data_IF_601236664932
#
_entry.id   IF_601236664932
#
_cell.length_a   1.000
_cell.length_b   1.000
_cell.length_c   1.000
_cell.angle_alpha   90.00
_cell.angle_beta   90.00
_cell.angle_gamma   90.00
#
_symmetry.space_group_name_H-M   'P 1'
#
loop_
_entity.id
_entity.type
_entity.pdbx_description
1 polymer ?
#
# COMPACT_ATOMS: atom_id res chain seq x y z
N UNK A 1 14.38 67.08 -7.08
CA UNK A 1 14.58 66.84 -5.84
C UNK A 1 14.23 65.23 -5.24
N UNK A 2 13.49 64.74 -5.78
CA UNK A 2 13.06 63.84 -5.38
C UNK A 2 13.14 62.38 -6.23
N UNK A 3 13.78 62.59 -7.25
CA UNK A 3 15.02 61.70 -8.25
C UNK A 3 15.67 60.56 -7.70
N UNK A 4 16.62 61.11 -6.34
CA UNK A 4 17.67 60.62 -5.71
C UNK A 4 17.32 60.08 -4.62
N UNK A 5 15.81 60.09 -4.17
CA UNK A 5 15.33 59.38 -3.12
C UNK A 5 14.82 58.12 -3.65
N UNK A 6 14.13 57.98 -4.65
CA UNK A 6 13.49 56.88 -5.55
C UNK A 6 15.20 55.66 -5.46
N UNK A 7 16.06 56.55 -6.18
CA UNK A 7 17.01 55.56 -6.44
C UNK A 7 18.01 54.63 -5.30
N UNK A 8 17.75 55.28 -4.60
CA UNK A 8 18.74 54.67 -3.34
C UNK A 8 17.55 53.46 -2.71
N UNK A 9 16.51 54.02 -2.72
CA UNK A 9 15.63 52.99 -2.05
C UNK A 9 15.27 51.17 -2.76
N UNK A 10 15.25 51.85 -4.45
CA UNK A 10 15.51 50.34 -5.47
C UNK A 10 17.00 49.70 -5.16
N UNK A 11 17.89 50.29 -5.13
CA UNK A 11 19.36 49.26 -4.68
C UNK A 11 19.01 48.54 -3.81
N UNK A 12 18.47 49.40 -2.71
CA UNK A 12 18.55 48.85 -1.22
C UNK A 12 17.46 47.60 -1.46
N UNK A 13 16.57 47.46 -1.71
CA UNK A 13 15.20 46.68 -1.94
C UNK A 13 15.76 45.92 -2.89
N UNK A 14 16.52 45.38 -4.19
CA UNK A 14 17.10 44.81 -5.07
C UNK A 14 17.72 44.15 -4.25
N UNK A 15 18.96 44.75 -3.36
CA UNK A 15 20.25 43.97 -2.49
C UNK A 15 19.50 42.96 -1.49
N UNK A 16 18.29 43.69 -0.56
CA UNK A 16 17.78 42.55 -0.07
C UNK A 16 16.94 41.69 -0.79
N UNK A 17 16.65 41.29 -1.88
CA UNK A 17 15.78 40.49 -2.47
C UNK A 17 17.00 39.43 -3.13
N UNK A 18 18.08 39.97 -3.13
CA UNK A 18 18.99 38.97 -3.80
C UNK A 18 19.53 38.36 -2.48
N UNK A 19 19.51 38.77 -1.21
CA UNK A 19 20.36 37.83 -0.09
C UNK A 19 19.12 37.03 0.25
N UNK A 20 17.24 37.51 0.01
CA UNK A 20 16.67 36.75 0.25
C UNK A 20 16.19 35.46 -0.83
N UNK A 21 16.69 35.49 -1.91
CA UNK A 21 16.49 34.71 -2.89
C UNK A 21 18.00 33.21 -2.89
N UNK A 22 18.87 34.06 -2.44
CA UNK A 22 20.13 33.66 -2.41
C UNK A 22 20.02 32.10 -1.14
N UNK A 23 18.60 32.57 -0.29
CA UNK A 23 18.32 31.17 0.10
C UNK A 23 17.64 30.24 -0.36
N UNK A 24 17.49 29.84 -1.68
CA UNK A 24 17.42 28.88 -2.51
C UNK A 24 18.54 27.87 -2.50
N UNK A 25 19.40 27.74 -2.18
CA UNK A 25 20.57 27.29 -2.07
C UNK A 25 20.22 26.08 -0.71
N UNK A 26 19.22 26.13 -0.23
CA UNK A 26 18.63 25.49 1.52
C UNK A 26 17.47 24.49 1.26
N UNK A 27 16.39 24.31 0.32
CA UNK A 27 15.35 23.95 0.01
C UNK A 27 16.31 22.64 -0.94
N UNK A 28 15.31 21.84 -1.03
CA UNK A 28 15.33 20.66 -2.39
C UNK A 28 14.72 21.55 -3.33
N UNK A 29 15.44 20.78 -4.60
CA UNK A 29 15.39 21.19 -5.94
C UNK A 29 14.21 20.79 -6.25
N UNK A 30 13.18 21.72 -7.38
CA UNK A 30 11.73 21.36 -7.62
C UNK A 30 10.93 21.47 -6.43
N UNK A 31 10.95 21.88 -5.34
CA UNK A 31 10.12 22.59 -4.38
C UNK A 31 9.75 23.98 -5.10
N UNK A 32 8.21 24.25 -4.54
CA UNK A 32 7.41 25.73 -5.05
C UNK A 32 8.46 26.86 -4.27
N UNK A 33 9.52 26.29 -2.64
CA UNK A 33 10.12 27.20 -1.97
C UNK A 33 11.25 27.55 -3.16
N UNK A 34 12.09 26.49 -3.47
CA UNK A 34 12.87 26.93 -3.98
C UNK A 34 13.04 27.81 -5.19
N UNK A 35 12.03 27.11 -6.62
CA UNK A 35 11.53 28.18 -7.17
C UNK A 35 11.46 29.79 -6.79
N UNK A 36 10.30 29.83 -5.98
CA UNK A 36 9.95 31.27 -5.90
C UNK A 36 11.36 31.77 -4.84
N UNK A 37 12.37 31.55 -4.03
CA UNK A 37 13.44 32.07 -3.86
C UNK A 37 14.38 32.35 -5.39
N UNK A 38 14.08 31.75 -6.05
CA UNK A 38 15.04 31.62 -7.72
C UNK A 38 14.11 33.45 -8.22
N UNK A 39 13.25 33.23 -8.31
CA UNK A 39 12.42 35.02 -8.74
C UNK A 39 12.68 35.59 -7.97
N UNK A 40 12.47 35.80 -6.70
CA UNK A 40 13.12 36.65 -6.08
C UNK A 40 14.37 36.85 -5.82
N UNK A 41 15.38 36.33 -6.25
CA UNK A 41 17.07 36.68 -6.39
C UNK A 41 16.82 37.56 -7.66
N UNK A 42 16.40 36.77 -8.78
CA UNK A 42 16.27 37.56 -10.03
C UNK A 42 15.98 38.80 -10.25
N UNK A 43 14.77 38.96 -9.45
CA UNK A 43 14.22 39.85 -9.66
C UNK A 43 14.99 40.93 -8.35
N UNK A 44 15.30 40.72 -7.38
CA UNK A 44 16.60 41.65 -6.70
C UNK A 44 17.94 42.05 -7.32
N UNK A 45 18.42 41.07 -8.79
CA UNK A 45 19.71 41.34 -9.71
C UNK A 45 18.95 42.13 -10.66
N UNK A 46 17.74 42.25 -11.04
CA UNK A 46 16.90 43.23 -12.22
C UNK A 46 17.26 45.11 -11.36
N UNK A 47 16.45 44.67 -10.09
CA UNK A 47 16.24 45.80 -9.47
C UNK A 47 17.45 46.87 -9.01
N UNK A 48 18.48 45.83 -8.70
CA UNK A 48 19.72 46.09 -8.43
C UNK A 48 20.76 46.92 -9.62
N UNK A 49 20.92 46.27 -10.75
CA UNK A 49 21.60 46.44 -11.58
C UNK A 49 20.74 47.96 -12.20
N UNK A 50 19.56 47.52 -12.75
CA UNK A 50 18.67 49.11 -13.14
C UNK A 50 18.85 50.33 -12.11
N UNK A 51 18.85 50.12 -10.80
CA UNK A 51 19.13 51.15 -10.03
C UNK A 51 20.27 51.61 -9.95
N UNK A 52 21.46 50.64 -10.19
CA UNK A 52 23.49 51.21 -10.53
C UNK A 52 23.11 52.31 -12.16
N UNK A 53 22.34 50.99 -13.01
CA UNK A 53 22.57 51.74 -14.17
C UNK A 53 22.32 53.32 -14.40
N UNK A 54 21.08 53.63 -14.12
CA UNK A 54 21.17 55.07 -13.76
C UNK A 54 21.40 56.41 -13.02
N UNK A 55 22.66 55.37 -12.29
CA UNK A 55 23.46 56.12 -11.71
C UNK A 55 24.70 56.64 -12.49
N UNK A 56 25.58 56.25 -13.46
CA UNK A 56 26.55 56.19 -13.92
C UNK A 56 26.20 56.85 -15.48
N UNK A 57 25.87 57.93 -15.85
CA UNK A 57 25.76 58.69 -17.37
C UNK A 57 26.77 59.59 -17.38
N UNK A 58 28.29 58.91 -17.38
CA UNK A 58 29.91 59.25 -17.43
C UNK A 58 29.86 59.13 -19.00
N UNK A 59 30.28 60.03 -20.21
CA UNK A 59 30.73 59.63 -21.20
C UNK A 59 31.40 58.37 -21.54
N UNK A 60 31.15 57.92 -22.46
CA UNK A 60 32.07 56.71 -23.14
C UNK A 60 31.91 55.17 -22.49
N UNK A 61 30.80 54.26 -22.74
CA UNK A 61 31.39 52.52 -21.96
C UNK A 61 30.24 52.00 -23.62
N UNK A 62 30.67 51.79 -24.74
CA UNK A 62 30.52 50.70 -24.87
C UNK A 62 30.60 49.20 -24.09
N UNK A 63 30.40 48.29 -24.34
CA UNK A 63 29.98 47.07 -23.31
C UNK A 63 28.91 47.03 -21.93
N UNK A 64 27.64 46.75 -22.10
CA UNK A 64 26.81 45.67 -22.02
C UNK A 64 25.01 45.52 -22.76
N UNK A 65 25.39 45.71 -24.20
CA UNK A 65 24.31 44.85 -25.13
C UNK A 65 24.98 43.40 -24.79
N UNK A 66 24.75 42.81 -23.79
CA UNK A 66 25.50 41.47 -23.48
C UNK A 66 23.87 40.23 -22.73
N UNK A 67 23.39 39.98 -23.43
CA UNK A 67 22.26 38.76 -23.32
C UNK A 67 21.48 38.64 -21.74
N UNK A 68 20.25 39.34 -21.85
CA UNK A 68 19.54 38.89 -21.67
C UNK A 68 18.84 37.93 -22.44
N UNK A 69 19.30 36.74 -22.08
CA UNK A 69 18.33 35.35 -22.72
C UNK A 69 17.73 35.53 -21.32
N UNK A 70 16.32 35.88 -21.49
CA UNK A 70 15.08 35.81 -21.01
C UNK A 70 14.89 34.24 -20.97
N UNK A 71 15.56 32.97 -20.19
CA UNK A 71 14.92 31.96 -20.08
C UNK A 71 13.62 32.43 -19.32
N UNK A 72 13.11 33.23 -20.16
CA UNK A 72 11.03 32.18 -20.15
C UNK A 72 10.88 30.69 -20.27
N UNK A 73 11.93 30.31 -19.05
CA UNK A 73 11.27 28.59 -18.83
C UNK A 73 9.91 28.73 -19.30
N UNK A 74 9.00 28.29 -19.90
CA UNK A 74 7.58 27.86 -20.12
C UNK A 74 7.51 27.25 -18.90
N UNK A 75 6.72 28.07 -17.82
CA UNK A 75 6.17 27.57 -16.55
C UNK A 75 4.63 27.05 -17.25
N UNK A 76 4.96 25.72 -18.19
CA UNK A 76 3.79 24.79 -18.57
C UNK A 76 4.02 23.91 -17.19
N UNK A 77 3.09 24.55 -16.22
CA UNK A 77 1.84 23.66 -15.65
C UNK A 77 1.27 23.32 -16.61
N UNK A 78 1.77 22.31 -17.04
CA UNK A 78 1.17 21.37 -18.14
C UNK A 78 1.18 20.33 -16.95
N UNK A 79 -0.50 20.11 -16.46
CA UNK A 79 -0.97 18.92 -15.87
C UNK A 79 -0.94 17.80 -17.02
N UNK A 80 -0.03 16.68 -16.81
CA UNK A 80 0.18 16.05 -17.03
C UNK A 80 -0.76 14.82 -17.88
N UNK A 81 -0.65 15.04 -19.24
CA UNK A 81 -1.70 13.80 -19.73
C UNK A 81 -1.18 12.67 -19.25
N UNK A 82 -2.38 11.94 -18.76
CA UNK A 82 -2.73 10.76 -18.36
C UNK A 82 -3.67 9.83 -19.23
N UNK A 83 -4.29 10.63 -20.21
CA UNK A 83 -4.84 9.80 -20.97
C UNK A 83 -4.90 8.42 -21.34
N UNK A 84 -3.36 8.52 -22.58
CA UNK A 84 -2.97 6.71 -22.43
C UNK A 84 -3.31 5.99 -21.50
N UNK A 85 -2.73 5.99 -20.05
CA UNK A 85 -2.45 5.75 -19.33
C UNK A 85 -4.01 4.93 -18.60
N UNK A 86 -4.78 6.15 -18.54
CA UNK A 86 -6.25 5.47 -18.12
C UNK A 86 -6.86 4.55 -19.54
N UNK A 87 -6.60 4.65 -20.87
CA UNK A 87 -7.00 3.84 -22.03
C UNK A 87 -6.39 2.58 -21.68
N UNK A 88 -4.93 2.30 -21.38
CA UNK A 88 -4.31 1.26 -21.44
C UNK A 88 -4.53 0.48 -19.87
N UNK A 89 -5.44 1.15 -18.80
CA UNK A 89 -5.95 0.62 -18.22
C UNK A 89 -7.71 0.02 -18.14
N UNK A 90 -8.02 0.74 -19.03
CA UNK A 90 -9.46 0.34 -19.51
C UNK A 90 -9.73 -0.75 -20.74
N UNK A 91 -8.15 -0.50 -21.59
CA UNK A 91 -8.69 -1.82 -22.41
C UNK A 91 -7.74 -3.27 -21.86
N UNK A 92 -7.28 -3.07 -20.93
CA UNK A 92 -6.42 -4.35 -20.14
C UNK A 92 -8.02 -5.05 -19.43
N UNK A 93 -8.90 -4.06 -18.93
CA UNK A 93 -10.26 -4.83 -18.75
C UNK A 93 -11.56 -5.58 -19.60
N UNK A 94 -11.23 -5.00 -20.88
CA UNK A 94 -11.94 -5.48 -21.93
C UNK A 94 -11.15 -6.34 -22.62
N UNK A 95 -9.43 -6.75 -22.77
CA UNK A 95 -8.40 -7.68 -23.04
C UNK A 95 -8.64 -8.70 -22.21
N UNK A 96 -9.07 -8.64 -20.75
CA UNK A 96 -8.59 -8.97 -19.52
C UNK A 96 -6.91 -9.63 -19.52
N UNK A 97 -6.48 -8.91 -19.37
CA UNK A 97 -4.96 -9.29 -19.26
C UNK A 97 -4.24 -8.17 -19.31
N UNK A 98 -3.03 -8.41 -18.34
CA UNK A 98 -2.56 -7.37 -17.87
C UNK A 98 -1.27 -6.50 -18.87
N UNK A 99 -1.07 -7.17 -20.20
CA UNK A 99 0.03 -6.70 -21.16
C UNK A 99 0.16 -5.75 -21.37
N UNK A 100 -1.22 -5.02 -21.80
CA UNK A 100 -1.69 -3.45 -22.16
C UNK A 100 -1.33 -2.81 -21.22
N UNK A 101 -1.65 -2.38 -19.87
CA UNK A 101 -1.11 -1.61 -18.79
C UNK A 101 0.44 -1.92 -18.70
N UNK A 102 1.17 -3.08 -18.74
CA UNK A 102 2.13 -3.50 -18.02
C UNK A 102 3.33 -2.23 -18.58
N UNK A 103 3.19 -1.70 -19.61
CA UNK A 103 4.61 -0.83 -20.01
C UNK A 103 4.12 0.52 -18.37
N UNK A 104 2.90 0.64 -18.71
CA UNK A 104 2.41 1.49 -17.94
C UNK A 104 2.84 1.98 -16.38
N UNK A 105 3.26 0.69 -15.34
CA UNK A 105 3.20 0.20 -14.19
C UNK A 105 4.88 0.55 -14.01
N UNK A 106 5.02 1.09 -12.48
CA UNK A 106 5.83 1.30 -12.08
C UNK A 106 6.84 0.37 -11.05
N UNK A 107 7.79 -0.35 -11.28
CA UNK A 107 8.50 -1.00 -10.62
C UNK A 107 8.36 -0.86 -9.33
N UNK A 108 8.01 -0.13 -8.23
CA UNK A 108 7.24 0.20 -7.04
C UNK A 108 5.72 0.13 -6.89
N UNK A 109 5.09 -0.12 -7.65
CA UNK A 109 3.69 -0.46 -7.59
C UNK A 109 3.39 -1.49 -6.74
N UNK A 110 2.58 -1.01 -5.44
CA UNK A 110 2.27 -2.12 -4.52
C UNK A 110 0.71 -1.94 -4.33
N UNK A 111 -0.04 -3.21 -3.39
CA UNK A 111 -1.06 -3.23 -3.00
C UNK A 111 -1.20 -3.48 -2.01
N UNK A 112 -1.21 -2.33 -0.91
CA UNK A 112 -1.16 -2.95 0.85
C UNK A 112 -2.63 -3.55 1.34
N UNK A 113 -2.70 -4.51 2.26
CA UNK A 113 -1.43 -4.82 2.80
C UNK A 113 -0.66 -6.12 2.44
N UNK A 114 -0.77 -6.16 1.11
CA UNK A 114 -0.40 -7.75 0.39
C UNK A 114 1.27 -7.54 0.37
N UNK A 115 2.09 -8.66 0.07
CA UNK A 115 3.65 -8.56 -0.46
C UNK A 115 3.44 -8.38 -1.89
N UNK A 116 4.93 -7.62 -1.97
CA UNK A 116 4.88 -7.13 -3.19
C UNK A 116 5.01 -7.91 -4.50
N UNK A 117 5.68 -8.99 -4.05
CA UNK A 117 5.69 -10.32 -5.28
C UNK A 117 3.84 -10.33 -6.16
N UNK A 118 3.06 -10.20 -4.74
CA UNK A 118 1.95 -10.85 -5.53
C UNK A 118 1.12 -9.72 -5.99
N UNK A 119 1.81 -8.24 -6.44
CA UNK A 119 1.28 -7.23 -6.94
C UNK A 119 0.61 -7.58 -8.24
N UNK A 120 1.24 -8.17 -9.47
CA UNK A 120 1.35 -8.73 -10.43
C UNK A 120 -0.04 -9.53 -11.06
N UNK A 121 0.54 -10.78 -9.92
CA UNK A 121 -1.07 -11.62 -10.21
C UNK A 121 -2.28 -11.51 -9.63
N UNK A 122 -2.24 -10.35 -8.45
CA UNK A 122 -3.58 -9.51 -8.00
C UNK A 122 -3.91 -8.62 -8.85
N UNK A 123 -2.80 -8.08 -9.66
CA UNK A 123 -3.99 -7.00 -10.57
C UNK A 123 -4.30 -7.77 -12.01
N UNK A 124 -3.33 -9.33 -12.35
CA UNK A 124 -4.38 -9.74 -13.15
C UNK A 124 -5.18 -10.00 -13.29
N UNK A 125 -5.32 -10.47 -11.42
CA UNK A 125 -6.58 -11.54 -11.51
C UNK A 125 -8.00 -10.93 -11.30
N UNK A 126 -7.71 -9.33 -10.89
CA UNK A 126 -8.88 -8.34 -11.10
C UNK A 126 -8.86 -8.01 -12.72
N UNK A 127 -8.03 -7.78 -13.36
CA UNK A 127 -8.27 -7.49 -14.65
C UNK A 127 -9.27 -8.81 -15.48
N UNK A 128 -8.77 -9.79 -15.10
CA UNK A 128 -9.28 -10.97 -15.70
C UNK A 128 -11.15 -11.28 -15.01
N UNK A 129 -11.12 -10.94 -13.83
CA UNK A 129 -12.08 -12.13 -12.89
C UNK A 129 -13.30 -10.52 -12.50
N UNK A 130 -13.22 -9.73 -12.70
CA UNK A 130 -13.92 -8.22 -12.30
C UNK A 130 -15.36 -8.42 -13.46
N UNK A 131 -16.31 -7.60 -13.32
CA UNK A 131 -17.62 -7.87 -13.85
C UNK A 131 -16.95 -6.60 -15.24
N UNK A 132 -18.26 -6.92 -16.31
CA UNK A 132 -17.83 -6.11 -17.62
C UNK A 132 -18.00 -4.10 -17.19
N UNK A 133 -16.58 -3.68 -17.48
CA UNK A 133 -16.43 -2.62 -17.91
C UNK A 133 -17.03 -1.69 -18.62
N UNK A 134 -17.69 -0.63 -18.42
CA UNK A 134 -18.32 -0.26 -19.47
C UNK A 134 -17.42 1.23 -19.79
N UNK A 135 -17.00 1.57 -19.05
CA UNK A 135 -15.91 2.92 -19.38
C UNK A 135 -15.46 3.52 -18.48
N UNK A 136 -14.15 3.95 -18.33
CA UNK A 136 -13.21 4.57 -17.34
C UNK A 136 -12.98 6.11 -17.78
N UNK A 137 -13.12 7.07 -16.48
CA UNK A 137 -13.49 8.53 -17.34
C UNK A 137 -12.46 9.48 -16.06
N UNK A 138 -11.37 10.33 -16.65
CA UNK A 138 -10.64 10.59 -15.71
C UNK A 138 -11.95 12.10 -15.11
N UNK A 139 -11.78 12.31 -14.06
CA UNK A 139 -12.47 13.58 -13.32
C UNK A 139 -11.73 14.55 -13.31
N UNK A 140 -10.24 14.39 -12.65
CA UNK A 140 -9.43 15.71 -12.22
C UNK A 140 -7.90 15.14 -12.52
N UNK A 141 -7.47 15.73 -12.18
CA UNK A 141 -5.52 15.50 -12.24
C UNK A 141 -5.40 16.69 -11.43
N UNK A 142 -4.53 16.47 -10.14
CA UNK A 142 -3.65 16.89 -9.05
C UNK A 142 -2.23 16.39 -9.06
N UNK A 143 -1.24 17.21 -9.17
CA UNK A 143 0.00 16.67 -8.96
C UNK A 143 0.41 14.87 -8.79
N UNK A 144 -0.19 14.82 -10.03
CA UNK A 144 0.01 13.18 -10.02
C UNK A 144 -0.44 12.40 -9.58
N UNK A 145 -1.04 12.64 -8.84
CA UNK A 145 -2.97 12.23 -8.82
C UNK A 145 -4.01 12.45 -9.59
N UNK A 146 -4.35 11.39 -10.29
CA UNK A 146 -5.57 10.85 -11.09
C UNK A 146 -7.06 11.12 -10.57
N UNK A 147 -7.76 11.69 -10.32
CA UNK A 147 -9.41 10.68 -9.94
C UNK A 147 -9.72 10.28 -10.70
N UNK A 148 -10.36 9.04 -10.87
CA UNK A 148 -10.69 8.25 -11.85
C UNK A 148 -12.13 8.21 -11.48
N UNK A 149 -12.92 7.78 -11.92
CA UNK A 149 -14.76 7.28 -12.12
C UNK A 149 -14.63 6.22 -12.85
N UNK A 150 -14.70 4.67 -12.76
CA UNK A 150 -15.54 3.54 -12.57
C UNK A 150 -16.75 3.37 -13.17
N UNK A 151 -17.31 2.75 -14.07
CA UNK A 151 -18.32 2.18 -14.23
C UNK A 151 -18.66 0.60 -14.87
N UNK A 152 -18.81 0.04 -14.07
CA UNK A 152 -18.99 -1.26 -14.14
C UNK A 152 -20.38 -1.89 -14.23
N UNK A 153 -20.83 -3.11 -15.28
CA UNK A 153 -21.98 -3.48 -15.36
C UNK A 153 -22.96 -3.79 -13.84
N UNK A 154 -22.45 -4.40 -13.20
CA UNK A 154 -22.81 -5.35 -11.96
C UNK A 154 -22.22 -4.65 -10.88
N UNK A 155 -21.08 -3.83 -10.71
CA UNK A 155 -20.40 -2.98 -9.28
C UNK A 155 -21.11 -1.49 -9.57
N UNK A 156 -21.33 -0.94 -10.54
CA UNK A 156 -22.52 0.05 -10.72
C UNK A 156 -21.30 1.33 -10.70
N UNK A 157 -20.98 2.77 -10.35
CA UNK A 157 -20.14 3.61 -10.52
C UNK A 157 -19.45 3.68 -8.94
N UNK A 158 -18.10 3.90 -9.28
CA UNK A 158 -17.47 3.81 -8.13
C UNK A 158 -16.62 5.43 -8.46
N UNK A 159 -15.97 5.57 -7.89
CA UNK A 159 -14.34 6.65 -8.03
C UNK A 159 -13.76 6.17 -7.04
N UNK A 160 -12.25 6.81 -7.77
CA UNK A 160 -10.86 6.34 -6.55
C UNK A 160 -9.98 7.30 -6.94
N UNK A 161 -9.02 7.14 -6.91
CA UNK A 161 -7.33 8.09 -7.37
C UNK A 161 -6.28 6.93 -7.74
N UNK A 162 -5.36 7.57 -9.29
CA UNK A 162 -4.06 6.68 -9.61
C UNK A 162 -2.95 7.41 -9.38
N UNK A 163 -1.96 6.86 -8.60
CA UNK A 163 -1.36 8.12 -8.39
C UNK A 163 0.02 7.08 -9.51
N UNK A 164 0.63 8.02 -9.69
CA UNK A 164 2.09 8.22 -10.60
C UNK A 164 3.25 8.73 -10.15
N UNK A 165 4.22 8.48 -10.38
CA UNK A 165 5.37 8.92 -10.12
C UNK A 165 6.18 9.65 -10.64
N UNK A 166 6.89 10.51 -10.97
CA UNK A 166 7.80 11.48 -11.45
C UNK A 166 8.12 11.23 -13.04
N UNK A 167 7.85 9.75 -13.30
CA UNK A 167 8.43 9.56 -14.89
C UNK A 167 7.03 9.36 -15.46
N UNK A 168 5.73 9.58 -14.59
CA UNK A 168 4.21 8.89 -15.13
C UNK A 168 3.92 7.58 -15.24
N UNK A 169 4.49 7.00 -14.56
CA UNK A 169 4.24 5.74 -14.17
C UNK A 169 3.14 5.21 -13.08
N UNK A 170 2.33 4.20 -13.19
CA UNK A 170 1.33 4.09 -12.28
C UNK A 170 2.04 3.58 -11.03
N UNK A 171 2.27 4.23 -9.75
CA UNK A 171 2.43 3.64 -8.62
C UNK A 171 1.55 2.49 -7.36
N UNK A 172 0.18 3.25 -7.66
CA UNK A 172 -1.12 3.19 -7.20
C UNK A 172 -2.23 3.67 -7.62
N UNK A 173 -2.99 2.44 -7.16
CA UNK A 173 -4.28 2.14 -7.59
C UNK A 173 -5.22 2.36 -7.10
N UNK A 174 -6.37 2.75 -6.29
CA UNK A 174 -7.04 3.24 -5.22
C UNK A 174 -8.28 1.70 -5.30
N UNK A 175 -8.75 1.69 -6.14
CA UNK A 175 -9.68 0.81 -6.87
C UNK A 175 -9.70 -0.63 -6.29
N UNK A 176 -8.12 -0.95 -6.58
CA UNK A 176 -7.78 -2.33 -6.01
C UNK A 176 -7.09 -2.18 -5.25
N UNK A 177 -6.89 -1.51 -4.21
CA UNK A 177 -6.58 -1.40 -2.46
C UNK A 177 -8.06 -1.71 -2.21
N UNK A 178 -9.06 -0.86 -2.31
CA UNK A 178 -10.00 -0.88 -2.02
C UNK A 178 -10.84 -2.16 -2.29
N UNK A 179 -11.01 -2.79 -3.23
CA UNK A 179 -11.21 -4.42 -3.69
C UNK A 179 -10.28 -5.11 -2.76
N UNK A 180 -9.52 -4.72 -2.51
CA UNK A 180 -8.80 -5.78 -1.40
C UNK A 180 -8.62 -5.75 -0.04
N UNK A 181 -8.82 -4.44 0.55
CA UNK A 181 -9.60 -4.19 1.70
C UNK A 181 -10.94 -4.63 1.97
N UNK A 182 -11.95 -4.36 1.15
CA UNK A 182 -13.22 -5.16 0.84
C UNK A 182 -13.25 -6.77 1.13
N UNK A 183 -12.34 -7.18 0.16
CA UNK A 183 -12.20 -8.82 0.33
C UNK A 183 -11.82 -9.41 1.77
N UNK A 184 -10.79 -8.63 2.60
CA UNK A 184 -10.10 -9.16 3.83
C UNK A 184 -10.84 -8.69 4.57
N UNK A 185 -12.27 -7.99 4.62
CA UNK A 185 -13.16 -7.41 5.43
C UNK A 185 -14.38 -8.27 5.40
N UNK A 186 -14.33 -8.74 4.40
CA UNK A 186 -15.45 -9.88 4.12
C UNK A 186 -15.17 -11.06 4.89
N UNK A 187 -14.04 -11.30 4.54
CA UNK A 187 -13.45 -12.56 5.18
C UNK A 187 -13.44 -12.43 6.60
N UNK A 188 -13.30 -11.79 7.22
CA UNK A 188 -13.21 -11.06 8.33
C UNK A 188 -14.46 -10.73 9.24
N UNK A 189 -15.39 -10.99 8.55
CA UNK A 189 -16.86 -10.76 8.75
C UNK A 189 -17.58 -11.93 8.84
N UNK A 190 -17.24 -13.13 7.34
CA UNK A 190 -17.73 -14.41 8.01
C UNK A 190 -16.99 -14.92 8.45
N UNK A 191 -16.11 -14.58 9.08
CA UNK A 191 -15.16 -15.32 10.43
C UNK A 191 -15.67 -14.86 11.79
N UNK A 192 -15.91 -13.99 11.76
CA UNK A 192 -16.60 -13.28 13.33
C UNK A 192 -18.34 -13.93 13.18
N UNK A 193 -18.62 -14.29 11.89
CA UNK A 193 -20.12 -14.61 12.13
C UNK A 193 -20.07 -15.70 12.56
N UNK A 194 -19.29 -16.72 12.12
CA UNK A 194 -18.87 -18.20 12.99
C UNK A 194 -19.00 -18.04 14.59
N UNK A 195 -19.88 -18.64 15.29
CA UNK A 195 -20.19 -19.09 16.46
C UNK A 195 -19.18 -19.46 17.36
N UNK A 196 -17.88 -18.70 18.05
CA UNK A 196 -16.98 -18.75 19.04
C UNK A 196 -17.22 -20.06 19.56
N UNK A 197 -16.25 -21.03 20.11
CA UNK A 197 -16.50 -21.85 21.04
C UNK A 197 -16.73 -21.22 22.44
N UNK A 198 -18.13 -21.87 23.40
CA UNK A 198 -18.36 -21.51 24.31
C UNK A 198 -17.68 -22.74 25.65
N UNK A 199 -16.46 -22.72 26.19
CA UNK A 199 -15.85 -23.57 26.93
C UNK A 199 -16.27 -23.60 28.41
N UNK A 200 -16.52 -21.88 28.57
CA UNK A 200 -17.14 -21.53 29.56
C UNK A 200 -18.44 -22.30 29.98
N UNK A 201 -19.69 -22.95 28.85
CA UNK A 201 -20.64 -23.56 29.10
C UNK A 201 -20.57 -24.56 29.75
N UNK A 202 -19.47 -25.44 29.50
CA UNK A 202 -18.89 -26.57 29.83
C UNK A 202 -19.16 -26.99 31.43
N UNK A 203 -20.03 -27.75 31.96
CA UNK A 203 -20.56 -27.99 33.44
C UNK A 203 -20.64 -29.48 33.84
N UNK A 204 -19.18 -29.90 32.96
CA UNK A 204 -19.02 -30.96 33.91
C UNK A 204 -17.35 -31.18 34.10
N UNK A 205 -16.28 -31.90 34.26
CA UNK A 205 -15.13 -31.58 34.78
C UNK A 205 -14.66 -32.00 34.01
N UNK A 206 -13.24 -31.60 33.49
CA UNK A 206 -12.62 -32.08 32.33
C UNK A 206 -10.82 -31.54 32.40
N UNK A 207 -9.66 -32.06 31.76
CA UNK A 207 -8.45 -31.53 32.22
C UNK A 207 -7.59 -31.66 30.33
N UNK A 208 -7.12 -30.90 30.49
CA UNK A 208 -6.29 -30.73 28.90
C UNK A 208 -4.91 -30.39 29.33
N UNK A 209 -4.22 -30.97 28.59
CA UNK A 209 -2.67 -30.85 28.34
C UNK A 209 -1.50 -30.13 26.99
N UNK A 210 -1.40 -29.29 26.87
CA UNK A 210 -0.53 -28.73 25.53
C UNK A 210 0.40 -29.91 25.52
N UNK A 211 0.59 -30.18 24.43
CA UNK A 211 1.75 -30.97 24.17
C UNK A 211 2.12 -30.43 22.81
N UNK A 212 3.25 -30.62 22.31
CA UNK A 212 4.30 -30.44 21.06
C UNK A 212 4.98 -31.32 20.27
N UNK A 213 5.02 -31.77 19.55
CA UNK A 213 5.73 -32.38 18.36
C UNK A 213 6.39 -32.45 17.08
N UNK A 214 7.34 -32.46 16.41
CA UNK A 214 7.78 -31.89 15.44
C UNK A 214 7.12 -32.61 13.81
N UNK A 215 6.59 -31.88 13.33
CA UNK A 215 6.06 -31.95 12.09
C UNK A 215 7.05 -32.80 11.14
N UNK A 216 6.77 -33.70 10.14
CA UNK A 216 7.48 -34.01 9.13
C UNK A 216 8.89 -33.23 8.30
N UNK A 217 9.01 -32.22 8.40
CA UNK A 217 9.92 -31.45 8.09
C UNK A 217 10.76 -30.59 9.28
N UNK A 218 10.24 -31.17 10.64
CA UNK A 218 10.62 -30.38 12.00
C UNK A 218 10.29 -29.54 12.46
N UNK A 219 8.95 -28.95 11.70
CA UNK A 219 8.21 -27.67 12.67
C UNK A 219 7.75 -28.41 13.44
N UNK A 220 8.18 -27.31 14.82
CA UNK A 220 7.11 -27.75 15.98
C UNK A 220 5.76 -27.41 15.74
N UNK A 221 4.39 -28.27 16.21
CA UNK A 221 3.81 -28.19 15.96
C UNK A 221 2.60 -28.04 17.31
N UNK A 222 1.98 -27.23 18.02
CA UNK A 222 1.35 -26.95 19.22
C UNK A 222 0.33 -27.74 18.93
N UNK A 223 -0.81 -28.56 19.97
CA UNK A 223 -1.95 -28.90 20.15
C UNK A 223 -2.37 -29.30 21.77
N UNK A 224 -3.23 -29.38 21.73
CA UNK A 224 -4.09 -29.76 23.12
C UNK A 224 -4.78 -31.18 23.28
N UNK A 225 -4.35 -32.23 24.04
CA UNK A 225 -4.60 -33.05 24.53
C UNK A 225 -5.70 -33.46 25.60
N UNK A 226 -6.65 -34.22 25.16
CA UNK A 226 -7.62 -33.98 26.22
C UNK A 226 -7.99 -35.18 26.66
N UNK A 227 -7.05 -35.85 27.23
CA UNK A 227 -7.05 -37.42 27.55
C UNK A 227 -7.91 -37.67 28.76
N UNK A 228 -8.84 -38.64 28.02
CA UNK A 228 -9.51 -39.13 29.52
C UNK A 228 -8.72 -40.86 29.99
N UNK A 229 -8.47 -41.63 29.49
CA UNK A 229 -7.15 -42.90 29.99
C UNK A 229 -6.65 -43.32 28.03
N UNK A 230 -5.67 -43.75 28.93
CA UNK A 230 -4.76 -44.03 27.08
C UNK A 230 -5.01 -44.94 26.44
N UNK A 231 -6.21 -46.55 27.14
CA UNK A 231 -6.80 -47.22 26.41
C UNK A 231 -7.64 -46.52 25.37
N UNK A 232 -8.32 -45.49 25.42
CA UNK A 232 -9.52 -44.76 24.79
C UNK A 232 -9.47 -44.56 23.66
N UNK A 233 -10.38 -44.93 22.22
CA UNK A 233 -9.98 -44.35 21.01
C UNK A 233 -9.79 -42.58 21.35
N UNK A 234 -9.07 -42.05 19.87
CA UNK A 234 -8.50 -41.20 19.97
C UNK A 234 -8.94 -40.66 19.09
N UNK A 235 -9.64 -39.15 18.94
CA UNK A 235 -10.22 -38.33 17.93
C UNK A 235 -9.25 -37.19 17.79
N UNK A 236 -8.51 -37.02 16.45
CA UNK A 236 -7.80 -36.28 16.11
C UNK A 236 -8.60 -35.22 15.32
N UNK A 237 -8.28 -33.72 15.75
CA UNK A 237 -9.59 -32.58 15.30
C UNK A 237 -8.56 -31.85 14.32
N UNK A 238 -8.98 -31.41 13.05
CA UNK A 238 -8.16 -30.69 12.55
C UNK A 238 -9.24 -28.99 12.28
N UNK A 239 -9.07 -28.04 12.59
CA UNK A 239 -9.56 -26.89 12.18
C UNK A 239 -9.30 -26.73 10.84
N UNK A 240 -10.61 -25.31 10.55
CA UNK A 240 -10.53 -24.80 9.27
C UNK A 240 -9.65 -24.29 8.45
N UNK A 241 -9.00 -23.79 7.20
CA UNK A 241 -8.42 -22.71 7.06
C UNK A 241 -8.05 -21.40 7.93
N UNK A 242 -7.37 -20.92 7.92
CA UNK A 242 -7.05 -19.92 9.02
C UNK A 242 -7.52 -19.61 10.31
N UNK A 243 -8.28 -21.48 10.81
CA UNK A 243 -8.25 -21.07 12.11
C UNK A 243 -6.93 -21.71 12.95
N UNK A 244 -7.44 -22.11 14.63
CA UNK A 244 -6.59 -22.93 15.20
C UNK A 244 -6.82 -23.93 16.43
N UNK A 245 -6.36 -24.68 16.49
CA UNK A 245 -6.69 -26.10 17.51
C UNK A 245 -7.94 -25.29 18.85
N UNK A 246 -8.35 -23.85 18.90
CA UNK A 246 -9.76 -23.77 19.85
C UNK A 246 -10.64 -23.50 18.99
N UNK A 247 -11.19 -23.84 17.96
CA UNK A 247 -12.31 -24.27 17.10
C UNK A 247 -12.61 -25.23 17.81
N UNK A 248 -12.14 -26.09 18.93
CA UNK A 248 -12.39 -27.50 19.31
C UNK A 248 -12.41 -26.98 21.01
N UNK A 249 -12.78 -26.02 21.61
CA UNK A 249 -12.50 -25.54 22.94
C UNK A 249 -13.47 -26.02 24.20
N UNK A 250 -14.72 -26.48 23.10
CA UNK A 250 -16.20 -26.98 24.01
C UNK A 250 -16.47 -27.97 22.83
N UNK A 251 -16.00 -28.66 22.11
CA UNK A 251 -15.93 -29.78 21.55
C UNK A 251 -15.44 -30.92 22.38
N UNK A 252 -14.18 -31.09 22.51
CA UNK A 252 -13.20 -31.31 22.36
C UNK A 252 -13.94 -32.34 24.43
N UNK A 253 -14.24 -31.33 24.85
CA UNK A 253 -14.33 -31.74 26.88
C UNK A 253 -16.05 -32.65 26.10
N UNK A 254 -16.59 -32.58 25.18
CA UNK A 254 -17.57 -33.15 25.29
C UNK A 254 -16.91 -34.47 24.44
N UNK A 255 -16.53 -34.71 23.71
CA UNK A 255 -16.07 -35.93 23.40
C UNK A 255 -15.20 -36.61 24.67
N UNK A 256 -14.40 -36.26 25.34
CA UNK A 256 -14.21 -36.87 26.90
C UNK A 256 -15.66 -37.31 27.12
N UNK A 257 -16.34 -36.50 27.74
CA UNK A 257 -17.28 -36.89 28.50
C UNK A 257 -18.20 -38.20 28.01
N UNK A 258 -18.13 -38.14 26.48
CA UNK A 258 -18.67 -39.60 25.61
C UNK A 258 -17.32 -40.59 25.57
N UNK A 259 -16.47 -40.46 26.34
CA UNK A 259 -15.66 -41.46 26.41
C UNK A 259 -14.11 -42.10 25.43
N UNK A 260 -14.04 -40.41 24.64
CA UNK A 260 -13.07 -40.65 24.25
C UNK A 260 -12.09 -39.70 24.31
N UNK A 261 -10.74 -40.05 24.31
CA UNK A 261 -8.91 -38.96 23.87
C UNK A 261 -9.75 -37.84 22.84
N UNK A 262 -9.20 -37.02 23.08
CA UNK A 262 -9.23 -35.82 22.00
C UNK A 262 -8.02 -35.02 21.50
N UNK A 263 -7.38 -34.86 20.32
CA UNK A 263 -6.40 -34.07 19.91
C UNK A 263 -6.71 -32.93 19.07
N UNK A 264 -6.52 -31.42 19.61
CA UNK A 264 -6.40 -30.59 18.52
C UNK A 264 -5.81 -30.22 18.36
N UNK A 265 -4.65 -29.78 17.58
CA UNK A 265 -3.67 -29.36 16.96
C UNK A 265 -3.74 -28.20 16.02
N UNK A 266 -2.63 -27.69 16.07
CA UNK A 266 -2.55 -26.35 15.54
C UNK A 266 -1.92 -27.27 14.19
N UNK A 267 -2.32 -26.46 12.71
CA UNK A 267 -2.02 -26.86 11.47
C UNK A 267 -1.29 -25.79 10.76
N UNK A 268 0.05 -25.91 10.39
CA UNK A 268 0.61 -24.66 9.94
C UNK A 268 -0.40 -23.63 8.84
N UNK A 269 -1.22 -24.01 8.51
CA UNK A 269 -2.33 -23.45 7.30
C UNK A 269 -3.16 -22.78 7.92
N UNK A 270 -2.91 -22.92 9.46
CA UNK A 270 -4.19 -21.79 10.22
C UNK A 270 -3.92 -20.18 10.22
N UNK A 271 -4.31 -19.86 11.67
CA UNK A 271 -4.68 -18.54 11.66
C UNK A 271 -5.09 -18.12 13.20
N UNK A 272 -5.92 -16.93 12.92
CA UNK A 272 -6.60 -16.55 13.98
C UNK A 272 -8.03 -16.84 14.29
N UNK A 273 -8.19 -17.53 15.57
CA UNK A 273 -9.69 -17.65 15.51
C UNK A 273 -10.16 -17.65 17.30
N UNK A 274 -10.95 -16.93 17.42
CA UNK A 274 -11.66 -17.11 18.77
C UNK A 274 -10.90 -16.10 19.97
N UNK A 275 -10.26 -15.19 19.12
CA UNK A 275 -9.14 -14.47 19.99
C UNK A 275 -7.90 -14.58 20.33
N UNK A 276 -7.54 -16.29 19.93
CA UNK A 276 -6.19 -16.99 19.85
C UNK A 276 -5.33 -16.94 18.72
N UNK A 277 -4.46 -17.03 18.64
CA UNK A 277 -3.75 -17.30 17.27
C UNK A 277 -3.09 -18.90 17.30
N UNK A 278 -2.71 -19.60 15.72
CA UNK A 278 -1.96 -20.74 16.00
C UNK A 278 -0.85 -20.71 16.03
N UNK A 279 -0.42 -21.01 17.22
CA UNK A 279 1.29 -21.05 17.44
C UNK A 279 1.93 -21.41 16.19
N UNK A 280 1.65 -23.43 15.62
CA UNK A 280 2.60 -23.53 14.83
C UNK A 280 2.59 -22.35 13.51
N UNK A 281 1.49 -21.62 13.37
CA UNK A 281 1.81 -21.13 11.81
C UNK A 281 2.66 -20.24 11.74
N UNK A 282 2.52 -19.10 13.40
CA UNK A 282 3.46 -18.12 14.12
C UNK A 282 4.97 -18.80 13.80
N UNK A 283 5.22 -20.06 14.35
CA UNK A 283 6.51 -20.92 14.61
C UNK A 283 7.05 -20.67 12.75
N UNK A 284 5.70 -21.59 11.76
CA UNK A 284 6.43 -21.21 10.40
C UNK A 284 6.68 -19.94 10.12
N UNK A 285 6.06 -18.78 10.34
CA UNK A 285 6.31 -18.20 9.70
C UNK A 285 7.90 -16.80 9.92
N UNK A 286 7.81 -17.68 11.33
CA UNK A 286 8.92 -17.43 12.18
C UNK A 286 10.10 -17.77 11.34
N UNK A 287 10.30 -19.05 11.06
CA UNK A 287 11.28 -19.81 11.04
C UNK A 287 11.37 -19.67 9.14
N UNK A 288 10.68 -18.64 8.87
CA UNK A 288 10.76 -17.93 7.20
C UNK A 288 9.96 -18.70 5.66
N UNK A 289 9.32 -19.80 6.47
CA UNK A 289 8.00 -20.26 5.96
C UNK A 289 7.30 -18.85 5.24
N UNK A 290 7.26 -19.15 3.61
CA UNK A 290 6.45 -17.88 3.30
C UNK A 290 5.52 -18.83 2.40
N UNK A 291 3.98 -17.55 1.96
CA UNK A 291 3.41 -18.19 1.13
C UNK A 291 2.78 -19.74 1.65
N UNK A 292 2.43 -20.44 3.08
CA UNK A 292 1.94 -21.39 3.42
C UNK A 292 0.46 -21.58 2.63
N UNK A 293 0.38 -22.58 1.99
CA UNK A 293 -1.00 -23.00 0.95
C UNK A 293 -1.40 -24.01 2.04
N UNK A 294 -3.12 -24.21 2.20
CA UNK A 294 -3.35 -25.38 2.91
C UNK A 294 -3.13 -27.05 2.55
N UNK A 295 -2.06 -27.12 1.69
CA UNK A 295 -1.85 -28.54 1.14
C UNK A 295 -0.47 -28.95 1.84
N UNK A 296 -0.10 -27.63 2.27
CA UNK A 296 1.20 -27.49 3.32
C UNK A 296 0.81 -28.26 4.95
N UNK A 297 -0.47 -28.11 5.26
CA UNK A 297 -0.48 -28.52 6.31
C UNK A 297 -0.82 -30.48 6.37
N UNK A 298 -0.87 -31.13 4.85
CA UNK A 298 -0.82 -32.31 4.84
C UNK A 298 0.07 -33.25 6.00
N UNK A 299 1.32 -32.14 6.16
CA UNK A 299 2.21 -33.12 6.84
C UNK A 299 2.17 -33.14 8.08
N UNK A 300 1.30 -31.84 8.55
CA UNK A 300 1.11 -31.83 9.76
C UNK A 300 -0.01 -32.96 10.30
N UNK A 301 -1.14 -33.36 9.43
CA UNK A 301 -1.81 -34.31 9.52
C UNK A 301 -1.64 -35.43 10.03
N UNK A 302 -0.61 -35.98 9.28
CA UNK A 302 0.41 -37.30 8.98
C UNK A 302 1.28 -36.86 10.36
N UNK A 303 1.79 -35.76 10.49
CA UNK A 303 2.82 -36.11 12.17
C UNK A 303 1.91 -36.34 13.24
N UNK A 304 0.98 -36.23 13.17
CA UNK A 304 -0.32 -36.44 14.36
C UNK A 304 -0.82 -37.52 14.33
N UNK A 305 -1.02 -38.49 13.54
CA UNK A 305 -1.31 -39.93 13.52
C UNK A 305 -0.10 -40.60 13.71
#
# INVERSE_FOLDING_TARGET
MERFKTQNWQMKTGSLLILLGALSIFPENDTWIHTTLQIVFITGCVLFVYGGSLAKKGKNSTIAAGLIVLFTLPVTGHAQDYSQHIEAFEESFHQKEISVIKPFLSDSLKFAPLPIQNTVPVLTNILTNLPKLNTIQIVSTENGLVKVKYNFELLGISESHIRFDADGKIVQIEFVDDIIRQQIEQQRKMQSSVQAPKPDKIVFSYSKENVEFPSKDGLIISAELYEVNPEKPVILLFHQGGYNKYEYADIAPRLNNMGFNAVAIDQRSGGSFADKHNETYNRAVENGIENIQFADAAQDIEAAI
#
